data_IF_662132921231
#
_entry.id   IF_662132921231
#
_cell.length_a   1.000
_cell.length_b   1.000
_cell.length_c   1.000
_cell.angle_alpha   90.00
_cell.angle_beta   90.00
_cell.angle_gamma   90.00
#
_symmetry.space_group_name_H-M   'P 1'
#
loop_
_entity.id
_entity.type
_entity.pdbx_description
1 polymer ?
#
# COMPACT_ATOMS: atom_id res chain seq x y z
N UNK A 1 12.86 14.29 9.69
CA UNK A 1 11.74 13.41 8.81
C UNK A 1 12.37 13.99 7.39
N UNK A 2 12.67 12.81 6.50
CA UNK A 2 13.20 13.59 4.97
C UNK A 2 12.17 12.87 4.07
N UNK A 3 11.22 13.91 3.79
CA UNK A 3 10.10 14.32 3.17
C UNK A 3 10.45 13.56 1.69
N UNK A 4 11.47 14.23 1.29
CA UNK A 4 12.24 14.23 -0.44
C UNK A 4 12.20 13.05 -0.53
N UNK A 5 13.08 12.39 0.38
CA UNK A 5 12.84 10.42 0.14
C UNK A 5 12.07 9.97 0.33
N UNK A 6 10.87 10.39 0.78
CA UNK A 6 9.55 9.59 1.31
C UNK A 6 8.70 9.78 0.12
N UNK A 7 8.63 10.96 -0.93
CA UNK A 7 8.16 11.42 -1.96
C UNK A 7 8.37 10.53 -3.47
N UNK A 8 9.89 10.76 -3.22
CA UNK A 8 10.67 9.48 -3.97
C UNK A 8 10.49 8.05 -3.99
N UNK A 9 10.43 7.97 -3.05
CA UNK A 9 9.65 6.18 -3.31
C UNK A 9 8.62 5.91 -2.88
N UNK A 10 7.69 6.91 -2.85
CA UNK A 10 6.54 7.17 -3.42
C UNK A 10 6.19 7.19 -4.97
N UNK A 11 6.56 7.78 -5.66
CA UNK A 11 6.48 8.02 -6.66
C UNK A 11 7.28 6.84 -7.66
N UNK A 12 8.18 6.16 -6.81
CA UNK A 12 9.11 5.39 -7.63
C UNK A 12 8.55 3.75 -7.77
N UNK A 13 7.42 3.36 -6.52
CA UNK A 13 6.57 2.67 -5.93
C UNK A 13 5.68 2.57 -7.54
N UNK A 14 4.94 3.56 -7.86
CA UNK A 14 4.62 3.70 -9.26
C UNK A 14 4.37 2.99 -10.51
N UNK A 15 6.10 3.86 -10.29
CA UNK A 15 6.51 3.52 -12.17
C UNK A 15 7.30 2.32 -11.89
N UNK A 16 7.89 1.65 -11.18
CA UNK A 16 9.39 0.95 -10.99
C UNK A 16 9.88 0.30 -9.35
N UNK A 17 8.51 -0.08 -9.15
CA UNK A 17 8.16 -0.90 -7.56
C UNK A 17 9.82 -1.88 -7.20
N UNK A 18 10.14 -2.53 -8.33
CA UNK A 18 10.97 -3.19 -7.68
C UNK A 18 12.58 -2.25 -7.62
N UNK A 19 12.71 -1.26 -7.53
CA UNK A 19 13.77 -0.26 -7.39
C UNK A 19 13.91 0.33 -5.99
N UNK A 20 12.32 0.28 -5.49
CA UNK A 20 12.03 0.40 -4.03
C UNK A 20 12.74 -0.32 -3.11
N UNK A 21 12.29 -2.10 -3.56
CA UNK A 21 12.70 -3.35 -2.68
C UNK A 21 13.63 -3.26 -2.87
N UNK A 22 14.74 -3.16 -4.14
CA UNK A 22 15.99 -3.17 -3.80
C UNK A 22 16.20 -2.41 -2.95
N UNK A 23 16.24 -1.23 -2.54
CA UNK A 23 16.78 0.04 -1.76
C UNK A 23 15.95 -0.46 0.00
N UNK A 24 15.18 -1.27 -0.38
CA UNK A 24 14.81 -2.17 1.49
C UNK A 24 15.95 -3.04 1.51
N UNK A 25 16.21 -3.76 0.59
CA UNK A 25 17.27 -4.85 0.54
C UNK A 25 18.19 -4.24 1.13
N UNK A 26 19.24 -3.02 0.71
CA UNK A 26 20.53 -2.75 0.68
C UNK A 26 20.49 -1.74 2.26
N UNK A 27 19.00 -1.57 2.64
CA UNK A 27 18.91 -1.01 3.88
C UNK A 27 18.88 -2.14 5.21
N UNK A 28 18.39 -2.66 4.53
CA UNK A 28 18.68 -4.09 5.84
C UNK A 28 20.27 -4.91 5.48
N UNK A 29 20.79 -4.91 4.60
CA UNK A 29 21.82 -4.78 4.38
C UNK A 29 22.92 -3.98 5.77
N UNK A 30 22.90 -2.99 5.82
CA UNK A 30 23.57 -2.08 6.48
C UNK A 30 22.88 -1.27 7.83
N UNK A 31 21.31 -2.00 8.19
CA UNK A 31 20.90 -1.80 9.86
C UNK A 31 20.53 -2.77 10.28
N UNK A 32 20.39 -3.97 9.46
CA UNK A 32 20.12 -5.38 10.08
C UNK A 32 18.47 -5.46 10.32
N UNK A 33 17.66 -4.30 10.09
CA UNK A 33 16.37 -4.58 10.36
C UNK A 33 15.53 -4.63 8.63
N UNK A 34 14.27 -4.48 8.79
CA UNK A 34 13.41 -4.78 7.47
C UNK A 34 12.54 -3.64 7.87
N UNK A 35 11.86 -3.35 9.04
CA UNK A 35 11.04 -2.44 8.95
C UNK A 35 11.94 -1.07 9.03
N UNK A 36 10.51 -0.10 8.45
CA UNK A 36 11.15 1.56 8.13
C UNK A 36 10.78 2.11 9.16
N UNK A 37 12.10 3.30 9.93
CA UNK A 37 11.49 3.82 11.09
C UNK A 37 11.08 5.39 10.83
N UNK A 38 11.03 5.29 9.69
CA UNK A 38 10.50 6.87 9.30
C UNK A 38 8.72 6.94 8.88
N UNK A 39 8.08 7.38 9.84
CA UNK A 39 6.72 7.92 9.86
C UNK A 39 6.05 9.03 9.18
N UNK A 40 6.96 9.29 8.01
CA UNK A 40 6.94 10.34 6.95
C UNK A 40 5.93 9.73 5.52
N UNK A 41 6.30 8.19 5.48
CA UNK A 41 5.66 7.98 4.53
C UNK A 41 3.74 7.41 4.51
N UNK A 42 3.50 7.37 5.65
CA UNK A 42 2.36 7.08 6.54
C UNK A 42 1.90 8.75 6.63
N UNK A 43 2.51 9.72 6.73
CA UNK A 43 1.80 11.47 7.27
C UNK A 43 1.65 11.38 5.64
N UNK A 44 2.51 11.17 4.90
CA UNK A 44 2.23 11.46 3.28
C UNK A 44 1.07 11.05 2.78
N UNK A 45 0.74 9.25 3.04
CA UNK A 45 -0.66 8.59 2.84
C UNK A 45 -1.65 9.53 3.35
N UNK A 46 -1.44 9.70 4.32
CA UNK A 46 -2.33 10.10 5.46
C UNK A 46 -2.85 11.25 4.58
N UNK A 47 -1.81 12.21 4.14
CA UNK A 47 -2.34 13.92 3.60
C UNK A 47 -3.11 13.18 1.86
N UNK A 48 -2.02 12.86 1.19
CA UNK A 48 -2.95 12.14 0.01
C UNK A 48 -4.52 11.88 -0.40
N UNK A 49 -4.55 11.09 1.49
CA UNK A 49 -6.09 10.57 1.43
C UNK A 49 -7.27 11.83 1.78
N UNK A 50 -6.57 12.70 2.68
CA UNK A 50 -7.15 13.72 3.04
C UNK A 50 -7.68 15.11 1.73
N UNK A 51 -6.80 15.25 1.00
CA UNK A 51 -6.89 15.43 -0.49
C UNK A 51 -8.05 15.12 -1.36
N UNK A 52 -7.84 13.93 -1.04
CA UNK A 52 -8.84 12.82 -1.99
C UNK A 52 -10.20 12.62 -1.56
N UNK A 53 -10.63 12.45 0.12
CA UNK A 53 -11.57 12.95 0.80
C UNK A 53 -11.95 14.76 0.13
N UNK A 54 -11.38 15.34 0.15
CA UNK A 54 -11.64 16.71 -0.24
C UNK A 54 -12.70 16.76 -1.96
N UNK A 55 -11.63 16.22 -2.93
CA UNK A 55 -12.26 15.82 -4.09
C UNK A 55 -13.55 15.30 -3.59
N UNK A 56 -14.08 14.41 -3.67
CA UNK A 56 -14.47 12.99 -3.58
C UNK A 56 -16.26 14.13 -2.98
N UNK A 57 -15.72 15.03 -1.58
CA UNK A 57 -16.41 16.35 -1.29
C UNK A 57 -17.26 17.16 -2.25
N UNK A 58 -16.76 17.69 -2.80
CA UNK A 58 -16.53 18.21 -3.84
C UNK A 58 -17.39 17.75 -4.87
N UNK A 59 -17.11 16.29 -5.57
CA UNK A 59 -18.29 15.56 -6.76
C UNK A 59 -19.45 15.60 -6.17
N UNK A 60 -19.27 15.07 -4.72
CA UNK A 60 -20.52 14.39 -4.06
C UNK A 60 -21.97 16.05 -3.07
N UNK A 61 -21.02 17.09 -3.63
CA UNK A 61 -21.57 18.25 -2.86
C UNK A 61 -21.89 17.89 -1.50
N UNK A 62 -20.98 17.61 -0.83
CA UNK A 62 -21.09 17.39 0.46
C UNK A 62 -20.74 18.72 1.57
N UNK A 63 -21.69 18.03 2.50
CA UNK A 63 -21.45 19.56 3.82
C UNK A 63 -20.00 19.51 4.45
N UNK A 64 -19.33 20.39 5.15
CA UNK A 64 -17.98 20.29 5.54
C UNK A 64 -17.93 19.48 6.74
N UNK A 65 -18.84 18.97 7.75
CA UNK A 65 -19.16 17.80 8.54
C UNK A 65 -19.13 16.48 7.95
N UNK A 66 -19.73 16.15 6.80
CA UNK A 66 -19.53 15.62 5.68
C UNK A 66 -18.27 15.09 5.54
N UNK A 67 -17.65 16.09 5.34
CA UNK A 67 -16.32 16.23 3.84
C UNK A 67 -15.15 15.81 5.73
N UNK A 68 -15.57 16.04 6.63
CA UNK A 68 -14.13 15.66 7.99
C UNK A 68 -14.72 14.19 8.25
N UNK A 69 -15.92 13.69 8.75
CA UNK A 69 -16.33 12.72 9.00
C UNK A 69 -15.84 11.64 7.46
N UNK A 70 -15.86 11.80 6.00
CA UNK A 70 -15.51 10.99 4.85
C UNK A 70 -13.65 10.95 5.10
N UNK A 71 -12.85 12.02 5.14
CA UNK A 71 -11.57 12.15 5.20
C UNK A 71 -11.02 11.09 6.70
N UNK A 72 -11.73 11.33 8.06
CA UNK A 72 -11.69 10.72 8.88
C UNK A 72 -12.11 8.88 8.65
N UNK A 73 -13.18 8.69 7.68
CA UNK A 73 -13.25 7.56 7.60
C UNK A 73 -12.16 6.50 6.59
N UNK A 74 -11.67 7.48 5.49
CA UNK A 74 -10.94 7.11 4.77
C UNK A 74 -9.29 7.12 5.33
N UNK A 75 -8.74 7.57 6.15
CA UNK A 75 -7.78 7.35 6.89
C UNK A 75 -8.12 6.73 7.96
N UNK A 76 -8.41 6.20 8.71
CA UNK A 76 -9.09 5.86 9.60
C UNK A 76 -9.48 3.68 9.24
N UNK A 77 -10.16 4.13 8.58
CA UNK A 77 -11.17 2.52 8.18
C UNK A 77 -10.36 1.92 7.51
N UNK A 78 -10.24 2.73 6.08
CA UNK A 78 -9.49 2.15 4.73
C UNK A 78 -7.82 2.09 4.59
N UNK A 79 -7.16 2.72 5.24
CA UNK A 79 -5.82 2.81 5.22
C UNK A 79 -5.74 2.04 6.61
N UNK A 80 -5.72 2.46 7.93
CA UNK A 80 -5.34 2.00 9.54
C UNK A 80 -5.60 0.80 9.70
N UNK A 81 -6.78 0.85 9.72
CA UNK A 81 -7.84 -0.53 9.96
C UNK A 81 -7.39 -1.76 8.74
N UNK A 82 -7.35 -1.50 7.55
CA UNK A 82 -7.05 -2.27 6.36
C UNK A 82 -5.87 -2.59 6.67
N UNK A 83 -5.30 -2.17 7.01
CA UNK A 83 -3.49 -2.05 7.27
C UNK A 83 -3.05 -3.21 8.41
N UNK A 84 -3.76 -3.47 9.70
CA UNK A 84 -3.73 -3.41 10.71
C UNK A 84 -3.94 -5.18 10.27
N UNK A 85 -5.09 -5.24 9.90
CA UNK A 85 -5.78 -6.40 9.42
C UNK A 85 -4.69 -7.23 8.53
N UNK A 86 -4.53 -6.48 7.25
CA UNK A 86 -3.46 -7.18 6.16
C UNK A 86 -1.96 -7.41 7.04
N UNK A 87 -1.76 -6.80 7.88
CA UNK A 87 -0.22 -6.96 8.28
C UNK A 87 -0.40 -7.94 8.99
N UNK A 88 -1.44 -8.32 9.92
CA UNK A 88 -1.35 -9.46 10.75
C UNK A 88 -1.56 -11.12 10.10
N UNK A 89 -2.78 -10.68 9.27
CA UNK A 89 -2.83 -11.94 8.26
C UNK A 89 -1.40 -12.31 7.49
N UNK A 90 -0.59 -11.52 6.97
CA UNK A 90 0.32 -11.12 6.18
C UNK A 90 1.43 -12.09 7.06
N UNK A 91 1.87 -11.33 8.12
CA UNK A 91 2.77 -11.72 9.27
C UNK A 91 2.39 -13.29 9.82
N UNK A 92 1.17 -13.79 10.28
CA UNK A 92 0.62 -14.87 10.51
C UNK A 92 0.49 -15.93 9.29
N UNK A 93 0.70 -15.96 8.32
CA UNK A 93 0.58 -16.63 6.80
C UNK A 93 1.89 -16.54 6.48
N UNK A 94 3.07 -15.46 6.60
CA UNK A 94 4.17 -15.79 6.09
C UNK A 94 5.08 -16.33 7.43
N UNK A 95 5.28 -16.36 8.43
CA UNK A 95 6.00 -16.96 9.61
C UNK A 95 4.75 -18.49 10.06
N UNK A 96 3.68 -18.86 9.42
CA UNK A 96 3.29 -20.43 9.53
C UNK A 96 3.28 -20.82 8.73
N UNK A 97 2.95 -20.52 7.27
CA UNK A 97 3.24 -21.18 6.38
C UNK A 97 4.57 -21.28 4.83
N UNK A 98 5.25 -19.66 5.55
CA UNK A 98 6.23 -19.80 3.99
C UNK A 98 7.88 -20.13 4.91
N UNK A 99 7.67 -20.51 5.41
CA UNK A 99 9.01 -21.08 6.63
C UNK A 99 10.00 -21.77 5.99
N UNK A 100 11.09 -20.86 5.25
CA UNK A 100 12.23 -21.20 3.87
C UNK A 100 12.63 -21.86 5.03
N UNK A 101 13.39 -23.15 4.57
CA UNK A 101 14.57 -24.26 5.49
C UNK A 101 15.91 -22.90 5.93
N UNK A 102 16.55 -23.14 7.01
CA UNK A 102 17.30 -22.52 7.43
C UNK A 102 18.21 -22.43 6.73
N UNK A 103 18.36 -21.38 5.71
CA UNK A 103 19.86 -21.22 5.00
C UNK A 103 21.24 -20.64 5.98
N UNK A 104 22.42 -20.52 5.47
CA UNK A 104 23.54 -19.77 6.23
C UNK A 104 22.98 -18.44 6.77
N UNK A 105 22.38 -17.48 6.99
CA UNK A 105 21.98 -16.22 7.98
C UNK A 105 20.83 -16.98 8.61
N UNK A 106 21.59 -16.37 10.16
CA UNK A 106 20.96 -16.51 11.19
C UNK A 106 19.33 -16.65 11.07
N UNK A 107 18.42 -17.66 12.05
CA UNK A 107 17.41 -17.80 12.32
C UNK A 107 16.42 -16.97 12.27
N UNK A 108 16.80 -15.42 12.93
CA UNK A 108 16.09 -14.11 12.93
C UNK A 108 15.84 -13.85 11.74
N UNK A 109 16.23 -14.34 10.43
CA UNK A 109 16.65 -13.00 9.24
C UNK A 109 15.16 -13.58 8.37
N UNK A 110 14.76 -15.38 8.62
CA UNK A 110 13.45 -15.58 8.19
C UNK A 110 12.13 -15.45 9.03
N UNK A 111 12.24 -14.85 10.01
CA UNK A 111 11.24 -14.81 10.38
C UNK A 111 10.76 -13.04 10.26
N UNK A 112 9.32 -12.77 9.34
CA UNK A 112 8.84 -11.67 9.15
C UNK A 112 8.60 -11.20 10.24
N UNK A 113 8.88 -9.66 10.24
CA UNK A 113 8.41 -8.45 11.42
C UNK A 113 7.02 -8.22 10.64
N UNK A 114 6.69 -7.92 12.20
CA UNK A 114 4.76 -7.66 11.94
C UNK A 114 5.21 -5.89 11.24
N UNK A 115 6.06 -4.97 11.85
CA UNK A 115 6.19 -3.77 10.96
C UNK A 115 6.51 -3.34 9.84
N UNK A 116 7.23 -4.69 9.49
CA UNK A 116 7.44 -5.04 8.14
C UNK A 116 6.14 -5.24 7.62
N UNK A 117 5.46 -6.40 7.49
CA UNK A 117 4.44 -6.56 7.12
C UNK A 117 3.40 -5.17 6.78
N UNK A 118 2.86 -4.43 7.74
CA UNK A 118 2.55 -3.13 7.68
C UNK A 118 3.05 -2.10 6.40
N UNK A 119 4.47 -2.16 6.57
CA UNK A 119 5.16 -1.42 5.68
C UNK A 119 4.80 -1.94 3.96
N UNK A 120 4.85 -3.05 4.12
CA UNK A 120 4.29 -3.88 3.02
C UNK A 120 2.95 -3.72 2.06
N UNK A 121 1.84 -3.53 3.37
CA UNK A 121 0.89 -2.79 2.96
C UNK A 121 0.82 -1.61 2.72
N UNK A 122 1.66 -0.75 3.31
CA UNK A 122 1.71 0.15 2.99
C UNK A 122 1.72 1.04 1.64
N UNK A 123 3.41 0.17 1.34
CA UNK A 123 3.65 0.52 -0.01
C UNK A 123 2.42 -0.22 -1.14
N UNK A 124 1.66 -1.50 -1.01
CA UNK A 124 1.22 -1.87 -2.19
C UNK A 124 -0.55 -0.99 -1.93
N UNK A 125 -0.55 0.01 -0.97
CA UNK A 125 -1.92 0.68 -0.48
C UNK A 125 -1.59 1.79 -1.48
N UNK A 126 -0.35 2.62 -1.81
CA UNK A 126 0.00 3.56 -2.86
C UNK A 126 -1.02 3.42 -4.01
N UNK A 127 0.15 2.76 -4.66
CA UNK A 127 -1.07 2.12 -5.99
C UNK A 127 -2.15 2.25 -6.21
N UNK A 128 -2.58 1.34 -5.29
CA UNK A 128 -4.16 0.95 -5.10
C UNK A 128 -5.40 2.47 -4.96
N UNK A 129 -4.57 3.28 -4.17
CA UNK A 129 -5.39 4.66 -3.54
C UNK A 129 -5.08 5.13 -4.90
N UNK A 130 -4.04 5.58 -6.12
CA UNK A 130 -4.05 6.40 -7.19
C UNK A 130 -5.00 5.86 -7.75
N UNK A 131 -5.25 4.49 -7.93
CA UNK A 131 -5.99 3.57 -9.22
C UNK A 131 -7.76 3.78 -8.85
N UNK A 132 -7.90 3.34 -7.27
CA UNK A 132 -9.32 3.68 -6.75
C UNK A 132 -9.79 4.86 -6.47
N UNK A 133 -9.07 5.78 -6.28
CA UNK A 133 -9.08 6.98 -5.30
C UNK A 133 -9.27 8.27 -6.32
N UNK A 134 -7.97 7.96 -6.89
CA UNK A 134 -7.39 9.16 -8.29
C UNK A 134 -8.55 9.14 -9.54
N UNK A 135 -8.03 8.01 -9.77
CA UNK A 135 -7.99 7.50 -11.09
C UNK A 135 -10.09 7.42 -11.69
N UNK A 136 -10.30 6.52 -10.69
CA UNK A 136 -11.95 7.14 -10.51
C UNK A 136 -12.79 7.72 -10.06
N UNK A 137 -12.22 9.17 -9.35
CA UNK A 137 -12.88 10.26 -9.88
C UNK A 137 -13.14 10.75 -10.84
N UNK A 138 -12.39 10.68 -11.79
CA UNK A 138 -12.45 11.41 -13.17
C UNK A 138 -12.96 10.05 -14.00
N UNK A 139 -13.02 9.06 -13.84
CA UNK A 139 -14.29 7.99 -14.41
C UNK A 139 -15.96 8.00 -13.91
N UNK A 140 -15.96 8.98 -12.90
CA UNK A 140 -17.06 9.18 -11.96
C UNK A 140 -18.15 9.89 -12.79
N UNK A 141 -17.74 10.47 -13.54
CA UNK A 141 -19.15 10.97 -14.58
C UNK A 141 -19.60 10.04 -15.66
N UNK A 142 -18.55 9.05 -16.02
CA UNK A 142 -18.81 7.71 -16.42
C UNK A 142 -19.65 7.12 -16.55
N UNK A 143 -19.11 6.32 -15.11
CA UNK A 143 -19.27 5.46 -14.38
C UNK A 143 -21.18 5.50 -13.67
N UNK A 144 -21.44 6.90 -13.44
CA UNK A 144 -22.69 7.28 -12.87
C UNK A 144 -23.81 6.85 -14.21
N UNK A 145 -23.32 6.65 -15.45
CA UNK A 145 -24.20 6.32 -16.20
C UNK A 145 -25.06 4.59 -16.63
N UNK A 146 -26.27 4.32 -16.40
CA UNK A 146 -27.09 3.30 -16.68
C UNK A 146 -26.70 2.82 -17.94
N UNK A 147 -25.34 2.39 -18.01
CA UNK A 147 -25.15 1.55 -19.73
C UNK A 147 -23.67 -0.01 -19.04
N UNK A 148 -24.23 -0.99 -19.69
CA UNK A 148 -23.54 -1.98 -19.25
C UNK A 148 -21.76 -1.98 -19.39
N UNK A 149 -21.05 -0.87 -19.87
CA UNK A 149 -19.97 -0.73 -20.90
C UNK A 149 -19.45 0.20 -19.28
N UNK A 150 -19.91 1.11 -18.82
CA UNK A 150 -19.92 1.89 -17.38
C UNK A 150 -19.86 1.08 -15.94
N UNK A 151 -20.57 -0.21 -15.68
CA UNK A 151 -20.44 -1.27 -15.05
C UNK A 151 -19.24 -2.11 -15.71
N UNK A 152 -18.74 -2.53 -17.05
CA UNK A 152 -17.84 -3.25 -17.16
C UNK A 152 -16.69 -2.31 -17.09
N UNK A 153 -16.62 -1.13 -17.17
CA UNK A 153 -15.74 -0.28 -16.77
C UNK A 153 -15.10 0.02 -15.23
N UNK A 154 -16.56 0.05 -14.29
CA UNK A 154 -16.02 0.01 -13.14
C UNK A 154 -15.53 -1.15 -12.34
N UNK A 155 -16.23 -2.21 -13.15
CA UNK A 155 -15.57 -3.81 -11.98
C UNK A 155 -14.09 -3.81 -12.82
N UNK A 156 -13.50 -3.36 -14.12
CA UNK A 156 -12.34 -3.80 -14.51
C UNK A 156 -10.83 -2.60 -13.75
N UNK A 157 -11.64 -1.41 -13.27
CA UNK A 157 -10.64 -0.52 -12.41
C UNK A 157 -10.64 -1.39 -10.83
N UNK A 158 -11.90 -1.86 -10.42
CA UNK A 158 -11.53 -2.64 -9.30
C UNK A 158 -10.74 -3.91 -9.56
N UNK A 159 -10.51 -4.83 -10.31
CA UNK A 159 -9.59 -5.94 -10.63
C UNK A 159 -8.38 -5.23 -10.98
N UNK A 160 -8.22 -4.34 -11.40
CA UNK A 160 -6.76 -3.37 -11.67
C UNK A 160 -6.31 -3.67 -10.65
N UNK A 161 -7.49 -2.30 -9.68
CA UNK A 161 -6.37 -1.86 -8.65
C UNK A 161 -6.08 -3.26 -7.46
N UNK A 162 -6.82 -4.10 -7.15
CA UNK A 162 -6.97 -5.47 -6.47
C UNK A 162 -5.72 -6.13 -7.19
N UNK A 163 -5.89 -6.11 -8.32
CA UNK A 163 -3.95 -6.61 -9.09
C UNK A 163 -3.06 -6.05 -8.66
N UNK A 164 -2.98 -4.66 -8.55
CA UNK A 164 -2.12 -3.91 -8.63
C UNK A 164 -1.23 -4.22 -7.06
N UNK A 165 -2.56 -4.08 -6.04
CA UNK A 165 -2.54 -4.45 -4.81
C UNK A 165 -1.99 -5.72 -4.42
N UNK A 166 -2.03 -6.79 -4.94
CA UNK A 166 -1.77 -7.95 -4.89
C UNK A 166 -0.08 -8.08 -5.35
N UNK A 167 0.08 -7.90 -6.34
CA UNK A 167 1.67 -7.57 -6.71
C UNK A 167 2.32 -6.64 -6.11
N UNK A 168 2.02 -5.62 -5.66
CA UNK A 168 2.75 -4.76 -4.49
C UNK A 168 3.35 -5.76 -3.13
N UNK A 169 1.89 -6.42 -2.62
CA UNK A 169 2.37 -7.47 -1.49
C UNK A 169 3.18 -8.66 -2.22
N UNK A 170 3.12 -9.24 -3.25
CA UNK A 170 3.98 -10.03 -3.77
C UNK A 170 5.75 -9.97 -3.45
N UNK A 171 5.78 -8.50 -4.19
CA UNK A 171 6.56 -8.04 -4.27
C UNK A 171 7.66 -8.40 -2.99
N UNK A 172 6.79 -7.29 -2.14
CA UNK A 172 7.58 -7.51 -1.01
C UNK A 172 7.94 -8.59 -0.37
N UNK A 173 6.88 -9.68 -0.11
CA UNK A 173 7.62 -11.03 0.50
C UNK A 173 8.30 -11.45 -0.56
N UNK A 174 8.53 -11.21 -1.56
CA UNK A 174 9.32 -12.25 -2.57
C UNK A 174 11.34 -11.75 -2.07
N UNK A 175 10.89 -10.17 -1.99
CA UNK A 175 12.27 -9.73 -1.88
C UNK A 175 12.91 -9.96 -1.12
N UNK A 176 11.99 -10.45 0.29
CA UNK A 176 12.66 -10.84 1.68
C UNK A 176 12.90 -12.53 1.07
N UNK A 177 12.16 -13.42 0.44
CA UNK A 177 12.29 -14.34 0.39
C UNK A 177 13.36 -15.01 -0.73
N UNK A 178 13.41 -14.49 -1.86
CA UNK A 178 14.90 -14.32 -2.14
C UNK A 178 16.11 -14.36 -1.59
N UNK A 179 16.20 -13.26 -0.59
CA UNK A 179 17.21 -13.04 0.50
C UNK A 179 17.79 -14.10 1.29
N UNK A 180 16.77 -15.13 1.59
CA UNK A 180 17.17 -16.17 2.36
C UNK A 180 17.37 -17.55 1.03
N UNK A 181 17.74 -17.49 0.22
CA UNK A 181 17.80 -18.49 -1.24
C UNK A 181 19.39 -18.17 -1.47
N UNK A 182 20.15 -19.80 -1.06
CA UNK A 182 21.18 -19.27 -1.44
C UNK A 182 21.90 -18.83 -3.14
#
# INVERSE_FOLDING_TARGET
MDFEQAIWQLGYLCLAPRRVYRNVYFHKQTKNTWARDDPAILVLIAACLFVSAIAWSFAYSYTARQALKLALFMIVRDYLLTGLVVATVLWFVSNRLLIAPPSHSSPADSVVEWAYAFDVHTNAFFPFFLTLYIAQLFVLPVVLKDNWVCLFLGNTLYLAGLAQYTYGVYLGLNGKLFSSRP
#
